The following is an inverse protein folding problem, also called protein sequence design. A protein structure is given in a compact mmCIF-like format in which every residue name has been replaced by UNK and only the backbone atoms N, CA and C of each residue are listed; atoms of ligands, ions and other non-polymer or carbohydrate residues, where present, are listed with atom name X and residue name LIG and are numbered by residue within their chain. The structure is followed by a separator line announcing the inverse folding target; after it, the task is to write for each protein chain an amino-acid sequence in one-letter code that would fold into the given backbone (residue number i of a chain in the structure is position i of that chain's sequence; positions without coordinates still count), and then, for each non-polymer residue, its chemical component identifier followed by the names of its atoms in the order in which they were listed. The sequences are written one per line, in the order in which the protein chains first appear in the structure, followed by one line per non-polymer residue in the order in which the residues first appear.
data_IF_627260337108
#
_entry.id   IF_627260337108
#
_cell.length_a   1.000
_cell.length_b   1.000
_cell.length_c   1.000
_cell.angle_alpha   90.00
_cell.angle_beta   90.00
_cell.angle_gamma   90.00
#
_symmetry.space_group_name_H-M   'P 1'
#
loop_
_entity.id
_entity.type
_entity.pdbx_description
1 polymer ?
#
# COMPACT_ATOMS: atom_id res chain seq x y z
N UNK A 1 -12.06 -3.17 -17.74
CA UNK A 1 -11.40 -2.73 -16.46
C UNK A 1 -12.69 -1.44 -16.31
N UNK A 2 -13.56 -1.32 -14.75
CA UNK A 2 -13.88 0.06 -14.80
C UNK A 2 -13.20 0.18 -13.66
N UNK A 3 -13.11 1.79 -13.14
CA UNK A 3 -12.38 2.35 -11.92
C UNK A 3 -13.54 3.17 -11.07
N UNK A 4 -13.61 3.40 -10.28
CA UNK A 4 -13.82 4.48 -9.08
C UNK A 4 -13.74 5.82 -9.51
N UNK A 5 -13.71 6.93 -9.44
CA UNK A 5 -14.17 8.37 -9.88
C UNK A 5 -13.04 8.48 -9.00
N UNK A 6 -12.49 8.33 -7.76
CA UNK A 6 -11.33 9.48 -6.94
C UNK A 6 -10.15 8.65 -7.71
N UNK A 7 -10.18 7.51 -8.52
CA UNK A 7 -8.93 7.05 -9.43
C UNK A 7 -8.60 7.80 -10.62
N UNK A 8 -9.52 8.49 -11.35
CA UNK A 8 -9.66 8.95 -12.45
C UNK A 8 -8.55 9.90 -12.66
N UNK A 9 -8.42 11.06 -11.83
CA UNK A 9 -7.43 12.10 -11.93
C UNK A 9 -5.30 11.27 -11.92
N UNK A 10 -5.52 10.56 -10.90
CA UNK A 10 -4.38 9.63 -10.94
C UNK A 10 -3.98 8.51 -12.06
N UNK A 11 -4.95 8.11 -13.18
CA UNK A 11 -4.97 6.88 -13.96
C UNK A 11 -4.91 8.48 -15.20
N UNK A 12 -5.10 9.40 -15.44
CA UNK A 12 -4.59 10.49 -16.62
C UNK A 12 -3.44 11.13 -16.17
N UNK A 13 -3.03 11.09 -14.70
CA UNK A 13 -1.55 11.43 -14.84
C UNK A 13 -0.43 10.43 -15.23
N UNK A 14 -0.73 9.26 -15.14
CA UNK A 14 0.27 8.38 -15.48
C UNK A 14 0.12 7.93 -17.27
N UNK A 15 -1.26 8.07 -17.74
CA UNK A 15 -1.30 8.03 -18.91
C UNK A 15 -0.54 9.38 -19.76
N UNK A 16 -0.26 10.62 -18.93
CA UNK A 16 -0.05 11.95 -19.45
C UNK A 16 1.43 11.57 -19.12
N UNK A 17 2.33 10.65 -18.31
CA UNK A 17 3.67 10.55 -17.96
C UNK A 17 3.93 9.09 -19.25
N UNK A 18 3.28 8.68 -20.36
CA UNK A 18 3.36 7.63 -20.84
C UNK A 18 3.12 6.68 -20.27
N UNK A 19 3.08 6.27 -18.93
CA UNK A 19 2.51 5.09 -18.85
C UNK A 19 1.39 4.73 -19.12
N UNK A 20 0.79 3.51 -20.13
CA UNK A 20 -0.59 3.15 -20.07
C UNK A 20 -1.02 1.95 -19.21
N UNK A 21 -1.94 2.36 -18.66
CA UNK A 21 -2.63 1.60 -17.70
C UNK A 21 -3.36 0.93 -18.05
N UNK A 22 -3.87 0.64 -19.57
CA UNK A 22 -4.50 -0.05 -20.37
C UNK A 22 -5.90 0.49 -20.28
N UNK A 23 -7.15 0.21 -20.78
CA UNK A 23 -8.61 0.74 -21.41
C UNK A 23 -8.87 0.70 -19.86
N UNK A 24 -8.87 2.08 -19.09
CA UNK A 24 -9.77 2.31 -17.86
C UNK A 24 -11.42 3.19 -18.28
N UNK A 25 -12.27 2.62 -17.47
CA UNK A 25 -13.42 3.25 -17.93
C UNK A 25 -14.21 3.61 -16.52
N UNK A 26 -14.22 4.66 -16.23
CA UNK A 26 -15.01 5.55 -15.01
C UNK A 26 -16.31 4.56 -14.60
N UNK A 27 -16.81 4.26 -13.65
CA UNK A 27 -17.86 3.19 -13.10
C UNK A 27 -19.11 4.71 -13.26
N UNK A 28 -20.17 4.58 -13.83
CA UNK A 28 -21.47 5.19 -14.25
C UNK A 28 -22.41 4.03 -13.87
N UNK A 29 -22.86 4.77 -12.56
CA UNK A 29 -23.95 3.94 -11.69
C UNK A 29 -25.23 3.78 -12.50
N UNK A 30 -25.49 4.39 -13.72
CA UNK A 30 -27.11 4.62 -14.03
C UNK A 30 -27.18 3.32 -14.91
N UNK A 31 -26.67 2.55 -15.25
CA UNK A 31 -26.69 1.07 -15.65
C UNK A 31 -25.32 -0.25 -15.13
N UNK A 32 -26.43 -0.17 -14.11
CA UNK A 32 -25.74 -1.57 -12.93
C UNK A 32 -25.08 -2.96 -13.45
N UNK A 33 -26.21 -3.16 -14.14
CA UNK A 33 -26.13 -4.24 -15.10
C UNK A 33 -24.90 -5.23 -15.88
N UNK A 34 -24.18 -4.06 -16.54
CA UNK A 34 -23.22 -3.35 -17.20
C UNK A 34 -21.64 -4.29 -16.63
N UNK A 35 -21.85 -4.32 -15.14
CA UNK A 35 -20.74 -5.12 -14.34
C UNK A 35 -21.02 -5.98 -14.13
N UNK A 36 -21.51 -7.09 -14.52
CA UNK A 36 -21.44 -8.66 -14.41
C UNK A 36 -20.04 -9.34 -15.01
N UNK A 37 -19.63 -9.88 -13.90
CA UNK A 37 -18.02 -9.88 -15.03
C UNK A 37 -16.96 -9.79 -14.64
N UNK A 38 -17.30 -8.29 -14.38
CA UNK A 38 -15.99 -7.29 -14.65
C UNK A 38 -15.71 -7.06 -13.89
N UNK A 39 -14.18 -6.46 -13.88
CA UNK A 39 -13.14 -5.84 -12.82
C UNK A 39 -13.61 -4.58 -12.64
N UNK A 40 -13.87 -4.01 -11.50
CA UNK A 40 -13.81 -2.57 -11.00
C UNK A 40 -12.35 -2.15 -10.16
N UNK A 41 -11.79 -1.60 -10.26
CA UNK A 41 -10.85 -1.22 -8.91
C UNK A 41 -11.34 -0.07 -8.63
N UNK A 42 -11.20 0.07 -7.21
CA UNK A 42 -11.55 0.83 -6.15
C UNK A 42 -10.49 0.98 -4.88
N UNK A 43 -10.58 2.23 -4.12
CA UNK A 43 -9.97 2.22 -2.80
C UNK A 43 -10.45 1.69 -2.01
N UNK A 44 -9.39 0.86 -0.78
CA UNK A 44 -10.36 0.32 0.22
C UNK A 44 -11.40 0.76 0.68
N UNK A 45 -11.46 2.47 0.98
CA UNK A 45 -12.52 3.26 1.51
C UNK A 45 -14.20 3.09 0.70
N UNK A 46 -13.75 3.08 -0.30
CA UNK A 46 -15.04 2.52 -1.05
C UNK A 46 -15.75 1.26 -1.14
N UNK A 47 -14.85 0.27 -0.62
CA UNK A 47 -15.18 -1.16 -0.85
C UNK A 47 -16.19 -1.15 0.73
N UNK A 48 -16.00 -0.19 1.90
CA UNK A 48 -16.73 -0.01 3.03
C UNK A 48 -17.88 0.50 2.78
N UNK A 49 -17.92 1.67 2.19
CA UNK A 49 -18.99 2.25 1.70
C UNK A 49 -20.10 1.85 1.33
N UNK A 50 -21.30 2.60 0.70
CA UNK A 50 -22.42 3.03 0.47
C UNK A 50 -22.34 2.33 -0.88
N UNK A 51 -21.31 2.63 -1.40
CA UNK A 51 -20.95 2.36 -3.18
C UNK A 51 -20.71 1.53 -3.48
N UNK A 52 -19.97 -0.11 -2.74
CA UNK A 52 -19.67 -0.90 -3.43
C UNK A 52 -20.97 -2.03 -3.02
N UNK A 53 -22.09 -1.37 -2.14
CA UNK A 53 -23.44 -2.44 -2.10
C UNK A 53 -24.28 -1.72 -3.05
N UNK A 54 -24.06 -1.14 -4.33
CA UNK A 54 -24.50 -0.43 -5.71
C UNK A 54 -24.69 -2.03 -6.32
N UNK A 55 -23.85 -2.63 -6.42
CA UNK A 55 -23.54 -3.76 -7.32
C UNK A 55 -23.62 -5.41 -7.00
N UNK A 56 -24.52 -5.83 -7.68
CA UNK A 56 -25.21 -6.94 -7.12
C UNK A 56 -23.99 -7.94 -6.79
N UNK A 57 -23.99 -8.69 -5.79
CA UNK A 57 -23.09 -10.23 -5.26
C UNK A 57 -21.66 -9.69 -6.13
N UNK A 58 -20.80 -8.76 -5.42
CA UNK A 58 -19.97 -8.48 -5.64
C UNK A 58 -18.34 -9.59 -4.71
N UNK A 59 -17.56 -9.98 -5.81
CA UNK A 59 -16.23 -10.26 -5.08
C UNK A 59 -15.77 -9.73 -4.60
N UNK A 60 -15.16 -9.30 -3.03
CA UNK A 60 -14.31 -8.37 -3.05
C UNK A 60 -12.95 -9.00 -2.61
N UNK A 61 -12.58 -8.43 -3.77
CA UNK A 61 -10.69 -8.00 -3.50
C UNK A 61 -10.18 -7.46 -2.90
N UNK A 62 -8.99 -7.83 -2.55
CA UNK A 62 -8.15 -6.68 -1.82
C UNK A 62 -6.58 -7.01 -1.91
N UNK A 63 -6.09 -6.31 -2.81
CA UNK A 63 -4.31 -6.63 -2.69
C UNK A 63 -3.68 -5.43 -1.62
N UNK A 64 -2.88 -6.17 -1.21
CA UNK A 64 -2.50 -6.04 0.08
C UNK A 64 -1.26 -6.89 0.37
N UNK A 65 0.38 -6.32 0.84
CA UNK A 65 1.08 -7.33 2.00
C UNK A 65 0.30 -8.16 3.24
N UNK A 66 -0.86 -7.55 3.52
CA UNK A 66 -1.24 -7.46 4.96
C UNK A 66 -2.17 -8.98 4.27
N UNK A 67 -2.63 -8.87 3.11
CA UNK A 67 -3.34 -10.18 3.00
C UNK A 67 -2.80 -11.49 3.42
N UNK A 68 -1.21 -12.10 3.40
CA UNK A 68 -0.36 -12.54 3.74
C UNK A 68 -1.09 -12.95 4.81
N UNK A 69 -1.81 -12.13 6.05
CA UNK A 69 -2.19 -12.59 7.92
C UNK A 69 -3.42 -13.45 6.96
N UNK A 70 -4.19 -14.46 7.40
CA UNK A 70 -5.58 -15.07 7.04
C UNK A 70 -6.21 -14.35 7.81
N UNK A 71 -5.69 -13.94 9.13
CA UNK A 71 -6.80 -13.23 9.88
C UNK A 71 -7.64 -11.98 9.48
N UNK A 72 -6.14 -11.19 9.09
CA UNK A 72 -6.54 -9.81 8.64
C UNK A 72 -7.85 -10.04 7.49
N UNK A 73 -7.56 -10.77 5.78
CA UNK A 73 -8.58 -10.82 5.23
C UNK A 73 -9.88 -11.38 5.96
N UNK A 74 -9.89 -12.36 6.82
CA UNK A 74 -10.85 -12.69 7.49
C UNK A 74 -11.92 -11.58 7.89
N UNK A 75 -11.02 -10.68 8.89
CA UNK A 75 -11.82 -9.43 9.73
C UNK A 75 -12.15 -8.38 8.43
N UNK A 76 -11.41 -8.41 7.42
CA UNK A 76 -11.96 -7.27 5.98
C UNK A 76 -13.12 -8.03 5.43
N UNK A 77 -13.70 -9.40 5.42
CA UNK A 77 -14.75 -9.92 4.65
C UNK A 77 -14.20 -9.82 3.19
N UNK A 78 -12.72 -10.25 2.92
CA UNK A 78 -11.88 -10.52 1.68
C UNK A 78 -12.25 -12.28 1.20
N UNK A 79 -12.52 -11.89 0.34
CA UNK A 79 -13.29 -13.20 -0.77
C UNK A 79 -12.15 -13.59 -1.36
N UNK A 80 -10.89 -12.63 -1.95
CA UNK A 80 -10.08 -13.19 -2.97
C UNK A 80 -8.77 -12.20 -2.41
N UNK A 81 -8.34 -12.83 -1.52
CA UNK A 81 -7.12 -12.18 -1.32
C UNK A 81 -5.66 -11.97 -1.81
N UNK A 82 -5.33 -10.52 -2.07
CA UNK A 82 -4.14 -11.46 -3.31
C UNK A 82 -3.13 -10.40 -2.81
N UNK A 83 -1.99 -10.92 -2.50
CA UNK A 83 -0.27 -11.01 -1.40
C UNK A 83 0.12 -10.29 -2.47
N UNK A 84 0.04 -8.51 -2.66
CA UNK A 84 0.80 -8.23 -3.45
C UNK A 84 1.42 -6.94 -2.24
N UNK A 85 2.67 -6.21 -2.20
CA UNK A 85 3.05 -4.94 -1.90
C UNK A 85 3.73 -4.35 -2.58
N UNK A 86 3.70 -2.71 -2.00
CA UNK A 86 4.24 -2.04 -2.67
C UNK A 86 5.49 -1.37 -1.59
N UNK A 87 5.55 -2.06 -0.42
CA UNK A 87 6.56 -1.82 0.69
C UNK A 87 7.80 -3.15 0.11
N UNK A 88 8.66 -2.29 0.48
CA UNK A 88 9.90 -3.05 0.23
C UNK A 88 9.66 -4.64 1.69
N UNK A 89 10.32 -5.30 1.58
CA UNK A 89 10.37 -6.83 2.49
C UNK A 89 11.69 -6.78 3.31
N UNK A 90 11.55 -7.40 4.74
CA UNK A 90 12.64 -7.61 5.20
C UNK A 90 14.37 -7.35 4.65
N UNK A 91 14.21 -8.48 3.32
CA UNK A 91 15.19 -8.52 2.40
C UNK A 91 15.57 -7.52 2.00
N UNK A 92 14.83 -6.99 1.61
CA UNK A 92 14.81 -5.70 0.36
C UNK A 92 15.09 -4.35 0.76
N UNK A 93 15.08 -4.14 1.91
CA UNK A 93 15.15 -3.20 3.28
C UNK A 93 16.22 -3.28 3.64
N UNK A 94 16.88 -4.49 3.98
CA UNK A 94 18.20 -4.50 4.14
C UNK A 94 19.29 -4.32 3.23
N UNK A 95 19.01 -4.77 2.27
CA UNK A 95 19.75 -4.51 1.40
C UNK A 95 20.38 -3.18 0.65
N UNK A 96 19.09 -2.50 1.08
CA UNK A 96 19.16 -1.29 0.70
C UNK A 96 19.74 0.11 1.65
N UNK A 97 19.16 -0.61 2.85
CA UNK A 97 20.37 0.62 3.73
C UNK A 97 22.01 0.17 3.24
N UNK A 98 22.64 -1.09 3.32
CA UNK A 98 23.78 -1.34 2.80
C UNK A 98 24.07 -0.90 1.61
N UNK A 99 23.37 -0.91 0.37
CA UNK A 99 23.63 -0.18 -0.36
C UNK A 99 23.66 1.24 -1.00
N UNK A 100 22.94 1.82 0.23
CA UNK A 100 22.88 3.37 0.55
C UNK A 100 24.49 3.85 0.69
N UNK A 101 24.69 3.24 2.04
CA UNK A 101 26.07 3.23 2.28
C UNK A 101 25.89 4.20 3.72
N UNK A 102 24.91 4.77 4.04
CA UNK A 102 24.64 6.01 4.86
C UNK A 102 25.67 6.22 5.96
N UNK A 103 25.90 6.83 6.37
CA UNK A 103 26.81 7.23 7.56
C UNK A 103 25.97 6.81 8.88
N UNK A 104 24.69 7.50 9.10
CA UNK A 104 23.66 7.27 9.61
C UNK A 104 22.38 7.12 9.07
N UNK A 105 21.49 6.22 10.14
CA UNK A 105 20.28 5.64 9.38
C UNK A 105 19.32 6.58 10.62
N UNK A 106 18.25 6.98 10.24
CA UNK A 106 16.86 7.12 10.65
C UNK A 106 15.70 6.95 10.61
N UNK A 107 15.25 6.14 11.26
CA UNK A 107 14.15 5.08 11.14
C UNK A 107 12.96 5.50 11.97
N UNK A 108 11.89 5.16 11.56
CA UNK A 108 10.10 6.13 11.49
C UNK A 108 9.21 4.70 11.37
N UNK A 109 8.25 5.14 11.66
CA UNK A 109 7.01 4.07 11.69
C UNK A 109 7.36 2.58 12.14
N UNK A 110 6.24 2.08 12.43
CA UNK A 110 6.53 0.58 12.89
C UNK A 110 7.34 0.14 14.28
N UNK A 111 7.91 -1.10 13.71
CA UNK A 111 8.65 -1.78 14.98
C UNK A 111 10.15 -1.30 14.96
N UNK A 112 10.52 0.26 15.44
CA UNK A 112 11.60 1.00 14.99
C UNK A 112 12.86 -0.10 15.07
N UNK A 113 12.67 -0.73 16.60
CA UNK A 113 13.82 -1.59 17.09
C UNK A 113 14.27 -2.66 16.29
N UNK A 114 13.52 -3.78 15.50
CA UNK A 114 13.87 -4.56 14.53
C UNK A 114 15.22 -4.13 13.69
N UNK A 115 15.32 -2.96 13.34
CA UNK A 115 16.07 -2.11 12.10
C UNK A 115 17.14 -1.41 12.78
N UNK A 116 16.99 -1.27 13.98
CA UNK A 116 18.03 -0.34 14.65
C UNK A 116 19.12 -1.93 15.18
N UNK A 117 18.24 -2.61 15.81
CA UNK A 117 18.59 -3.65 15.99
C UNK A 117 19.64 -4.29 15.11
N UNK A 118 19.12 -4.38 13.85
CA UNK A 118 19.61 -4.69 12.80
C UNK A 118 21.25 -4.53 12.12
N UNK A 119 20.87 -3.01 12.11
CA UNK A 119 21.72 -1.96 11.84
C UNK A 119 22.99 -1.85 12.99
N UNK A 120 22.63 -1.94 14.43
CA UNK A 120 23.71 -2.23 15.30
C UNK A 120 24.89 -3.57 14.66
N UNK A 121 24.19 -4.58 14.80
CA UNK A 121 25.06 -5.87 14.58
C UNK A 121 25.46 -6.03 13.28
N UNK A 122 25.03 -4.94 12.03
CA UNK A 122 26.23 -4.82 10.72
C UNK A 122 26.93 -3.44 10.58
N UNK A 123 27.17 -2.66 11.57
CA UNK A 123 28.06 -1.85 12.28
C UNK A 123 28.06 -0.45 11.57
N UNK A 124 26.39 -0.54 11.13
CA UNK A 124 25.61 0.59 10.62
C UNK A 124 24.89 1.62 12.24
N UNK A 125 25.65 3.00 12.02
CA UNK A 125 25.01 4.17 13.31
C UNK A 125 23.10 4.42 13.00
N UNK A 126 22.44 3.93 13.82
CA UNK A 126 21.04 4.19 13.77
C UNK A 126 20.39 4.37 14.88
N UNK A 127 19.55 5.41 14.30
CA UNK A 127 18.67 5.57 15.71
C UNK A 127 17.00 6.15 15.38
N UNK A 128 15.82 5.64 16.35
CA UNK A 128 14.62 6.39 16.03
C UNK A 128 14.88 8.27 15.58
N UNK A 129 14.16 8.76 14.18
CA UNK A 129 13.98 9.78 14.21
C UNK A 129 13.11 10.61 15.03
N UNK A 130 12.03 10.18 15.77
CA UNK A 130 11.74 10.95 17.29
C UNK A 130 13.06 11.35 17.97
N UNK A 131 14.42 10.78 18.29
CA UNK A 131 15.25 11.02 18.83
C UNK A 131 16.09 12.15 18.25
N UNK A 132 15.90 12.34 17.21
CA UNK A 132 16.82 13.57 16.06
C UNK A 132 16.67 14.82 16.85
N UNK A 133 17.68 15.35 17.13
CA UNK A 133 17.45 17.10 17.86
C UNK A 133 17.46 17.07 18.77
N UNK A 134 17.14 16.24 19.54
CA UNK A 134 17.47 16.04 21.16
C UNK A 134 18.26 15.80 21.89
N UNK A 135 20.04 15.86 21.24
CA UNK A 135 21.17 15.66 21.43
C UNK A 135 22.09 16.80 22.35
N UNK A 136 20.63 18.39 21.90
CA UNK A 136 21.48 19.22 22.41
C UNK A 136 20.86 19.89 23.81
N UNK A 137 20.26 19.44 24.40
CA UNK A 137 19.31 19.97 25.24
C UNK A 137 19.81 18.97 26.73
N UNK A 138 21.06 18.41 26.92
CA UNK A 138 21.65 17.80 28.07
C UNK A 138 22.95 18.05 28.41
N UNK A 139 23.00 19.83 28.31
CA UNK A 139 24.37 20.20 28.68
C UNK A 139 23.69 21.88 29.75
#
# INVERSE_FOLDING_TARGET
IFIHGSLEKLCDYYDKNHIKLGDLTKVNLSNKNQYNGQIILAPPSAIKNVWARKFEDPIICQASGWMAVKQRAKQSLVELPLILSDHADWSELTKYIKFTNAEKVYVTHGREEAIIHWCRINNIDATPLSLSGRDDEEQ
#
